data_IF_869676202650
#
_entry.id   IF_869676202650
#
_cell.length_a   1.000
_cell.length_b   1.000
_cell.length_c   1.000
_cell.angle_alpha   90.00
_cell.angle_beta   90.00
_cell.angle_gamma   90.00
#
_symmetry.space_group_name_H-M   'P 1'
#
loop_
_entity.id
_entity.type
_entity.pdbx_description
1 polymer ?
#
# COMPACT_ATOMS: atom_id res chain seq x y z
N UNK A 1 -18.63 10.54 14.87
CA UNK A 1 -19.10 11.77 14.76
C UNK A 1 -20.56 11.09 13.69
N UNK A 2 -20.69 10.57 13.06
CA UNK A 2 -21.99 9.94 12.30
C UNK A 2 -22.77 8.95 13.09
N UNK A 3 -22.25 8.45 13.85
CA UNK A 3 -22.86 7.85 14.88
C UNK A 3 -23.20 7.76 16.34
N UNK A 4 -22.40 8.84 16.92
CA UNK A 4 -22.22 9.69 18.20
C UNK A 4 -22.54 10.89 18.22
N UNK A 5 -22.72 11.68 17.12
CA UNK A 5 -23.10 13.03 17.06
C UNK A 5 -21.78 14.21 17.56
N UNK A 6 -21.01 13.33 18.40
CA UNK A 6 -19.76 14.23 18.75
C UNK A 6 -18.58 14.65 17.60
N UNK A 7 -18.38 15.65 17.70
CA UNK A 7 -17.18 15.84 17.46
C UNK A 7 -16.38 16.03 17.97
N UNK A 8 -14.93 16.25 17.20
CA UNK A 8 -13.43 16.48 17.71
C UNK A 8 -12.72 17.98 17.56
N UNK A 9 -13.41 19.01 18.24
CA UNK A 9 -13.09 20.65 17.61
C UNK A 9 -11.19 20.07 18.14
N UNK A 10 -10.72 19.78 18.52
CA UNK A 10 -9.51 19.94 19.09
C UNK A 10 -8.37 19.09 18.30
N UNK A 11 -9.24 18.01 17.25
CA UNK A 11 -8.32 17.12 16.47
C UNK A 11 -7.48 17.97 15.19
N UNK A 12 -6.18 17.89 15.42
CA UNK A 12 -5.38 18.75 14.59
C UNK A 12 -4.70 18.06 13.31
N UNK A 13 -4.72 16.45 13.51
CA UNK A 13 -4.16 15.99 12.58
C UNK A 13 -4.49 14.50 12.58
N UNK A 14 -3.99 13.69 11.64
CA UNK A 14 -4.61 11.95 11.89
C UNK A 14 -3.48 11.13 11.62
N UNK A 15 -2.65 10.18 12.06
CA UNK A 15 -1.52 9.28 11.39
C UNK A 15 -1.72 8.25 11.08
N UNK A 16 -1.81 8.00 9.76
CA UNK A 16 -1.85 6.75 9.26
C UNK A 16 -0.57 5.85 8.80
N UNK A 17 -0.97 4.57 8.77
CA UNK A 17 0.54 3.41 8.42
C UNK A 17 0.06 1.69 8.73
N UNK A 18 1.18 0.98 8.51
CA UNK A 18 0.84 -0.20 8.38
C UNK A 18 0.56 -0.96 7.48
N UNK A 19 -0.67 -0.37 6.47
CA UNK A 19 -0.87 -0.49 6.11
C UNK A 19 -1.38 0.24 4.45
N UNK A 20 -2.12 0.08 3.37
CA UNK A 20 -2.09 0.84 2.26
C UNK A 20 -3.06 1.48 2.43
N UNK A 21 -3.22 3.25 2.29
CA UNK A 21 -4.42 4.09 2.50
C UNK A 21 -4.98 4.29 1.10
N UNK A 22 -6.29 3.79 0.80
CA UNK A 22 -7.07 3.69 -0.04
C UNK A 22 -7.72 5.46 0.03
N UNK A 23 -7.60 6.03 -1.42
CA UNK A 23 -7.99 6.93 -1.49
C UNK A 23 -9.54 6.94 -0.94
N UNK A 24 -10.61 6.44 -1.10
CA UNK A 24 -12.25 6.29 -0.51
C UNK A 24 -11.75 6.57 1.21
N UNK A 25 -10.77 5.53 1.63
CA UNK A 25 -10.46 5.89 3.01
C UNK A 25 -9.72 6.99 3.52
N UNK A 26 -9.25 7.59 2.85
CA UNK A 26 -8.26 9.23 2.78
C UNK A 26 -10.15 10.30 3.27
N UNK A 27 -10.70 10.05 2.05
CA UNK A 27 -11.65 11.11 1.61
C UNK A 27 -13.05 10.97 2.84
N UNK A 28 -13.14 9.63 3.10
CA UNK A 28 -14.23 9.12 4.22
C UNK A 28 -13.33 10.22 5.57
N UNK A 29 -12.28 9.71 6.22
CA UNK A 29 -11.78 10.48 6.71
C UNK A 29 -11.73 11.98 7.32
N UNK A 30 -11.29 12.40 6.13
CA UNK A 30 -11.15 14.22 5.78
C UNK A 30 -12.97 14.23 6.01
N UNK A 31 -13.93 13.78 5.72
CA UNK A 31 -15.25 13.99 5.54
C UNK A 31 -15.77 14.01 7.10
N UNK A 32 -15.32 13.05 8.13
CA UNK A 32 -15.79 13.07 9.05
C UNK A 32 -15.20 13.59 9.84
N UNK A 33 -13.75 13.45 10.12
CA UNK A 33 -12.85 14.69 10.74
C UNK A 33 -12.98 16.09 10.38
N UNK A 34 -14.44 16.80 10.36
CA UNK A 34 -13.91 18.35 9.70
C UNK A 34 -13.20 18.84 10.46
N UNK A 35 -12.18 19.74 10.34
CA UNK A 35 -10.79 20.53 10.59
C UNK A 35 -10.00 20.00 11.03
N UNK A 36 -9.59 18.66 10.80
CA UNK A 36 -8.05 18.27 10.38
C UNK A 36 -7.30 18.74 9.19
N UNK A 37 -6.13 18.91 10.10
CA UNK A 37 -5.16 20.04 8.98
C UNK A 37 -4.77 18.98 8.18
N UNK A 38 -4.22 17.79 8.61
CA UNK A 38 -2.70 16.83 7.72
C UNK A 38 -3.65 15.63 8.11
N UNK A 39 -3.80 14.25 7.53
CA UNK A 39 -3.65 13.12 7.49
C UNK A 39 -2.68 12.45 6.91
N UNK A 40 -1.76 11.86 7.78
CA UNK A 40 -0.86 11.90 7.68
C UNK A 40 0.25 10.37 7.57
N UNK A 41 0.24 10.01 5.80
CA UNK A 41 0.44 8.79 5.64
C UNK A 41 2.09 8.20 5.63
N UNK A 42 2.16 7.73 6.56
CA UNK A 42 3.53 6.88 7.19
C UNK A 42 3.80 5.37 6.71
N UNK A 43 5.20 4.98 5.74
CA UNK A 43 5.63 4.25 6.10
C UNK A 43 7.05 3.88 6.67
N UNK A 44 6.82 2.58 7.53
CA UNK A 44 8.06 2.07 8.11
C UNK A 44 7.42 0.35 8.13
N UNK A 45 8.27 0.11 8.98
CA UNK A 45 8.21 -1.72 8.51
C UNK A 45 9.00 -1.76 10.60
N UNK A 46 8.95 -2.92 10.80
CA UNK A 46 9.38 -3.22 12.35
C UNK A 46 11.29 -3.19 12.25
N UNK A 47 11.74 -3.72 10.81
CA UNK A 47 12.97 -3.48 11.00
C UNK A 47 13.34 -2.30 10.79
N UNK A 48 12.80 -1.02 10.46
CA UNK A 48 13.37 0.04 10.09
C UNK A 48 12.83 1.02 12.03
N UNK A 49 12.55 0.13 12.87
CA UNK A 49 12.78 0.76 13.92
C UNK A 49 12.05 1.96 14.55
N UNK A 50 11.70 2.49 12.99
CA UNK A 50 10.65 4.15 13.32
C UNK A 50 10.01 4.16 11.76
N UNK A 51 9.84 6.05 11.54
CA UNK A 51 9.71 5.81 10.08
C UNK A 51 10.55 6.00 8.80
N UNK A 52 10.27 5.12 7.95
CA UNK A 52 11.39 5.48 6.44
C UNK A 52 10.94 6.92 6.41
N UNK A 53 9.44 6.89 5.46
CA UNK A 53 8.73 7.74 4.59
C UNK A 53 7.44 8.30 5.46
N UNK A 54 7.21 9.63 5.24
CA UNK A 54 5.99 10.44 5.66
C UNK A 54 5.85 11.20 5.14
N UNK A 55 4.31 12.04 5.17
CA UNK A 55 4.13 13.08 4.71
C UNK A 55 4.26 14.54 5.67
N UNK A 56 4.97 15.54 5.20
CA UNK A 56 5.39 17.23 5.92
C UNK A 56 4.54 16.94 6.62
N UNK A 57 4.92 17.54 7.87
CA UNK A 57 3.84 17.92 8.94
C UNK A 57 3.55 19.54 8.22
N UNK A 58 4.19 20.29 8.05
CA UNK A 58 4.20 21.41 7.40
C UNK A 58 4.28 21.60 5.82
N UNK A 59 3.05 22.38 4.97
CA UNK A 59 3.34 22.40 3.50
C UNK A 59 1.62 22.29 2.77
N UNK A 60 1.73 22.02 1.60
CA UNK A 60 0.46 21.97 1.19
C UNK A 60 -0.06 20.72 1.21
N UNK A 61 -1.66 20.10 1.31
CA UNK A 61 -2.28 19.08 2.01
C UNK A 61 -2.40 18.17 0.61
N UNK A 62 -1.67 16.82 0.54
CA UNK A 62 -1.21 16.01 -0.39
C UNK A 62 -2.69 15.12 -0.67
N UNK A 63 -3.11 14.59 -2.07
CA UNK A 63 -3.95 13.75 -2.22
C UNK A 63 -4.22 12.60 -1.38
N UNK A 64 -3.21 12.05 -0.76
CA UNK A 64 -3.27 10.76 0.37
C UNK A 64 -2.90 9.54 0.18
N UNK A 65 -2.57 9.44 -1.08
CA UNK A 65 -2.42 8.28 -1.19
C UNK A 65 -0.82 7.75 -1.33
N UNK A 66 -0.07 8.72 -1.13
CA UNK A 66 1.72 8.74 -1.44
C UNK A 66 1.93 9.04 0.36
N UNK A 67 3.14 8.13 0.60
CA UNK A 67 3.86 7.88 2.00
C UNK A 67 4.56 8.86 2.46
N UNK A 68 4.10 10.05 0.97
CA UNK A 68 5.61 11.39 1.24
C UNK A 68 7.09 10.73 1.09
N UNK A 69 7.89 11.75 1.68
CA UNK A 69 9.38 11.60 1.03
C UNK A 69 10.31 11.19 2.70
N UNK A 70 11.42 10.72 2.59
CA UNK A 70 12.48 10.21 3.76
C UNK A 70 12.49 11.12 4.81
N UNK A 71 12.19 10.05 5.90
CA UNK A 71 12.24 11.29 7.18
C UNK A 71 13.74 11.45 7.61
N UNK A 72 13.81 12.67 8.20
CA UNK A 72 15.21 12.77 8.66
C UNK A 72 15.98 11.67 8.65
N UNK A 73 17.67 11.97 8.15
CA UNK A 73 18.53 11.02 8.11
C UNK A 73 18.40 9.52 7.65
N UNK A 74 17.33 9.15 6.89
CA UNK A 74 16.58 8.32 6.16
C UNK A 74 17.10 8.38 4.83
N UNK A 75 18.17 7.41 4.04
CA UNK A 75 18.16 7.37 2.50
C UNK A 75 17.05 6.32 1.71
N UNK A 76 16.52 6.63 1.07
CA UNK A 76 15.53 5.83 0.31
C UNK A 76 15.93 5.65 -1.26
N UNK A 77 16.02 4.28 -2.18
CA UNK A 77 16.08 3.92 -3.39
C UNK A 77 15.24 3.34 -3.94
N UNK A 78 14.22 2.86 -4.80
CA UNK A 78 13.28 2.06 -5.23
C UNK A 78 14.71 1.62 -6.85
N UNK A 79 14.64 0.06 -6.56
CA UNK A 79 15.93 -0.63 -7.47
C UNK A 79 14.85 -1.88 -8.18
N UNK A 80 15.42 -2.06 -9.73
CA UNK A 80 14.51 -3.14 -10.28
C UNK A 80 15.26 -4.71 -9.61
N UNK A 81 14.18 -5.25 -9.23
CA UNK A 81 14.17 -6.65 -8.76
C UNK A 81 14.96 -7.44 -9.09
N UNK A 82 15.18 -7.91 -10.58
CA UNK A 82 16.06 -8.56 -11.23
C UNK A 82 17.55 -8.17 -11.39
N UNK A 83 17.48 -7.22 -12.10
CA UNK A 83 18.90 -6.56 -11.98
C UNK A 83 19.96 -5.90 -10.66
N UNK A 84 18.76 -5.45 -10.07
CA UNK A 84 19.63 -4.79 -8.85
C UNK A 84 19.55 -3.20 -9.26
N UNK A 85 19.35 -2.53 -9.90
CA UNK A 85 19.37 -1.57 -10.96
C UNK A 85 18.55 -0.09 -9.87
N UNK A 86 19.15 1.09 -10.24
CA UNK A 86 18.61 1.93 -9.35
C UNK A 86 17.31 2.55 -10.20
N UNK A 87 16.53 2.58 -9.66
CA UNK A 87 15.38 3.23 -10.87
C UNK A 87 15.12 4.36 -10.86
N UNK A 88 14.41 5.05 -11.99
CA UNK A 88 13.97 6.21 -11.69
C UNK A 88 12.97 6.78 -11.08
N UNK A 89 12.40 7.66 -11.26
CA UNK A 89 10.78 8.66 -11.14
C UNK A 89 10.18 7.58 -12.07
N UNK A 90 8.66 7.49 -11.32
CA UNK A 90 7.88 6.35 -11.88
C UNK A 90 8.28 4.91 -12.12
N UNK A 91 9.31 4.67 -11.63
CA UNK A 91 9.70 3.33 -12.09
C UNK A 91 9.29 2.36 -11.12
N UNK A 92 8.31 1.76 -10.89
CA UNK A 92 8.13 0.22 -9.87
C UNK A 92 9.95 -0.77 -10.06
N UNK A 93 9.94 -0.22 -8.53
CA UNK A 93 10.99 -2.08 -8.04
C UNK A 93 10.89 -1.69 -6.64
N UNK A 94 11.83 -2.43 -5.98
CA UNK A 94 11.84 -2.67 -4.43
C UNK A 94 12.05 -1.75 -3.97
N UNK A 95 11.66 -1.28 -2.88
CA UNK A 95 12.11 -0.04 -1.96
C UNK A 95 13.15 -0.47 -1.10
N UNK A 96 13.87 0.22 -1.35
CA UNK A 96 15.37 -0.09 0.28
C UNK A 96 15.74 0.98 0.64
N UNK A 97 16.41 1.07 2.07
CA UNK A 97 16.99 2.20 2.86
C UNK A 97 17.42 2.14 3.73
N UNK A 98 18.24 3.04 3.81
CA UNK A 98 19.26 3.45 4.70
C UNK A 98 18.48 4.05 6.15
N UNK A 99 18.81 3.66 7.14
CA UNK A 99 18.55 4.66 8.47
C UNK A 99 19.21 3.91 9.54
N UNK A 100 19.50 5.57 10.25
CA UNK A 100 20.17 4.93 12.06
C UNK A 100 19.52 4.19 12.85
N UNK A 101 18.46 3.92 12.47
CA UNK A 101 17.22 3.10 13.74
C UNK A 101 17.51 1.55 12.96
N UNK A 102 17.97 1.39 11.82
CA UNK A 102 17.34 0.22 11.12
C UNK A 102 18.10 -0.89 12.20
N UNK A 103 17.92 -2.32 11.97
CA UNK A 103 17.73 -3.03 12.89
C UNK A 103 19.18 -3.76 12.37
N UNK A 104 20.12 -4.17 13.39
CA UNK A 104 21.40 -4.77 12.81
C UNK A 104 20.81 -6.16 12.19
N UNK A 105 20.26 -7.17 12.75
CA UNK A 105 19.99 -8.42 12.03
C UNK A 105 18.74 -8.56 12.83
N UNK A 106 18.39 -10.05 12.52
CA UNK A 106 17.23 -10.98 12.96
C UNK A 106 18.69 -11.93 13.49
N UNK A 107 17.29 -12.01 15.44
CA UNK A 107 18.14 -13.00 16.17
C UNK A 107 17.98 -14.19 15.83
N UNK A 108 18.99 -15.22 15.95
CA UNK A 108 19.23 -16.17 15.43
C UNK A 108 19.45 -17.17 13.73
N UNK A 109 19.40 -15.87 13.25
CA UNK A 109 18.86 -16.24 11.71
C UNK A 109 19.94 -15.56 10.50
N UNK A 110 20.93 -16.48 11.10
CA UNK A 110 22.00 -15.83 10.38
C UNK A 110 22.15 -15.48 8.61
N UNK A 111 21.49 -16.54 8.11
CA UNK A 111 21.09 -16.69 6.49
C UNK A 111 20.02 -15.48 6.12
N UNK A 112 19.21 -15.20 6.42
CA UNK A 112 18.05 -14.18 6.06
C UNK A 112 18.41 -12.58 6.94
N UNK A 113 19.59 -12.11 7.76
CA UNK A 113 20.27 -11.35 8.22
C UNK A 113 21.59 -10.97 7.19
N UNK A 114 21.88 -12.15 6.82
CA UNK A 114 23.23 -11.81 5.50
C UNK A 114 22.55 -11.34 3.84
N UNK A 115 21.09 -11.66 4.01
CA UNK A 115 20.42 -10.97 2.80
C UNK A 115 19.59 -9.77 3.03
N UNK A 116 19.58 -9.72 4.37
CA UNK A 116 18.48 -7.78 5.04
C UNK A 116 19.35 -7.03 4.23
N UNK A 117 20.90 -6.81 3.88
CA UNK A 117 20.92 -5.32 3.94
C UNK A 117 21.52 -5.96 2.04
N UNK A 118 21.74 -5.11 1.37
CA UNK A 118 22.51 -5.15 0.55
C UNK A 118 24.08 -4.83 0.23
N UNK A 119 24.43 -4.89 -0.96
CA UNK A 119 26.26 -4.36 -0.63
C UNK A 119 26.41 -2.68 -0.30
N UNK A 120 25.58 -2.01 -0.83
CA UNK A 120 25.77 -0.73 -0.10
C UNK A 120 24.84 -0.08 1.34
N UNK A 121 24.68 -1.25 2.07
CA UNK A 121 24.13 -0.84 3.37
C UNK A 121 22.78 -0.46 3.20
N UNK A 122 21.74 -0.55 2.55
CA UNK A 122 20.96 -0.46 2.29
C UNK A 122 19.70 -1.46 2.70
N UNK A 123 18.52 -1.31 3.37
CA UNK A 123 17.84 -2.94 3.66
C UNK A 123 17.09 -2.81 2.74
N UNK A 124 16.21 -3.85 2.50
CA UNK A 124 15.76 -4.54 1.64
C UNK A 124 14.24 -5.05 2.21
N UNK A 125 13.31 -3.81 1.99
CA UNK A 125 12.14 -4.14 2.14
C UNK A 125 11.03 -4.91 2.27
N UNK A 126 11.30 -5.83 0.73
CA UNK A 126 10.48 -6.71 0.39
C UNK A 126 9.06 -6.04 -0.24
N UNK A 127 8.91 -4.52 0.16
CA UNK A 127 7.83 -3.95 -0.23
C UNK A 127 8.01 -2.95 -1.92
N UNK A 128 7.36 -3.78 -2.47
CA UNK A 128 7.20 -2.51 -4.48
C UNK A 128 6.50 -1.40 -4.35
N UNK A 129 7.25 -0.45 -5.12
CA UNK A 129 6.89 0.61 -4.61
C UNK A 129 7.83 1.74 -5.94
N UNK A 130 7.17 2.60 -6.07
CA UNK A 130 8.09 4.09 -7.16
C UNK A 130 7.78 5.47 -6.15
N UNK A 131 9.13 6.49 -6.73
CA UNK A 131 8.60 7.83 -6.58
C UNK A 131 8.60 8.73 -7.82
N UNK A 132 8.08 9.67 -7.49
CA UNK A 132 7.69 11.06 -8.38
C UNK A 132 8.83 11.68 -8.37
N UNK A 133 8.60 12.84 -9.58
CA UNK A 133 9.51 13.85 -9.94
C UNK A 133 10.27 14.74 -8.37
N UNK A 134 8.83 14.84 -7.42
CA UNK A 134 9.14 15.40 -6.19
C UNK A 134 9.60 14.51 -5.24
N UNK A 135 9.85 13.50 -5.02
CA UNK A 135 10.45 12.61 -4.31
C UNK A 135 9.78 12.00 -3.56
N UNK A 136 8.70 12.01 -3.82
CA UNK A 136 7.35 11.31 -3.02
C UNK A 136 7.22 9.96 -3.42
N UNK A 137 7.13 8.99 -2.59
CA UNK A 137 7.24 8.00 -2.39
C UNK A 137 5.81 7.07 -2.56
N UNK A 138 5.17 6.38 -3.48
CA UNK A 138 4.26 5.37 -3.52
C UNK A 138 4.54 3.71 -3.21
N UNK A 139 3.61 3.47 -2.14
CA UNK A 139 3.55 1.86 -2.08
C UNK A 139 2.42 1.14 -3.26
N UNK A 140 3.02 0.13 -3.67
CA UNK A 140 2.42 -0.49 -4.63
C UNK A 140 2.07 -2.27 -3.92
N UNK A 141 2.82 -3.27 -3.79
CA UNK A 141 2.21 -4.14 -2.64
C UNK A 141 3.21 -4.62 -1.98
N UNK A 142 3.32 -5.72 -1.40
CA UNK A 142 4.12 -6.39 -0.91
C UNK A 142 4.96 -7.38 -2.27
N UNK A 143 6.11 -7.98 -2.82
CA UNK A 143 7.04 -8.59 -3.71
C UNK A 143 6.39 -9.86 -3.51
N UNK A 144 6.37 -10.35 -2.01
CA UNK A 144 5.17 -11.72 -1.92
C UNK A 144 4.42 -11.83 -2.30
N UNK A 145 3.55 -10.70 -2.26
CA UNK A 145 1.98 -10.39 -2.09
C UNK A 145 1.42 -10.57 -4.35
N UNK A 146 2.35 -9.99 -5.02
CA UNK A 146 2.38 -9.97 -6.36
C UNK A 146 1.48 -11.31 -6.95
N UNK A 147 0.57 -11.05 -7.54
CA UNK A 147 0.43 -12.22 -8.30
C UNK A 147 0.79 -12.58 -9.59
N UNK A 148 1.24 -13.38 -10.03
CA UNK A 148 1.88 -14.14 -10.93
C UNK A 148 0.77 -14.85 -12.16
N UNK A 149 0.40 -13.97 -12.68
CA UNK A 149 -0.59 -14.37 -14.20
C UNK A 149 0.00 -14.52 -15.34
N UNK A 150 0.17 -15.49 -15.87
CA UNK A 150 1.07 -15.90 -17.13
C UNK A 150 2.15 -14.85 -17.56
N UNK A 151 1.99 -14.35 -18.18
CA UNK A 151 3.45 -13.34 -18.15
C UNK A 151 3.35 -11.95 -17.48
N UNK A 152 2.15 -11.90 -16.91
CA UNK A 152 1.96 -10.45 -16.06
C UNK A 152 2.33 -10.44 -14.25
N UNK A 153 2.66 -9.46 -13.82
CA UNK A 153 2.61 -9.37 -12.38
C UNK A 153 1.71 -8.14 -12.18
N UNK A 154 0.78 -8.39 -11.44
CA UNK A 154 0.13 -7.21 -10.69
C UNK A 154 0.05 -6.97 -9.32
N UNK A 155 -0.49 -6.27 -8.66
CA UNK A 155 -0.56 -5.94 -7.15
C UNK A 155 -2.01 -6.12 -6.73
N UNK A 156 -2.27 -6.94 -5.85
CA UNK A 156 -3.51 -7.25 -5.48
C UNK A 156 -4.32 -5.91 -5.20
N UNK A 157 -3.29 -4.95 -4.47
CA UNK A 157 -4.11 -3.93 -4.21
C UNK A 157 -4.74 -2.79 -5.03
N UNK A 158 -4.32 -3.39 -6.23
CA UNK A 158 -4.61 -2.21 -8.01
C UNK A 158 -5.84 -2.58 -8.23
N UNK A 159 -5.89 -3.75 -7.84
CA UNK A 159 -7.23 -4.61 -8.44
C UNK A 159 -8.07 -4.55 -7.44
N UNK A 160 -7.80 -4.35 -6.13
CA UNK A 160 -8.96 -4.42 -4.97
C UNK A 160 -9.52 -2.52 -4.89
N UNK A 161 -8.94 -1.63 -5.31
CA UNK A 161 -8.71 -0.03 -5.48
C UNK A 161 -9.80 0.06 -6.89
N UNK A 162 -9.52 -0.80 -7.68
CA UNK A 162 -10.66 -0.91 -8.81
C UNK A 162 -12.07 -1.52 -8.62
N UNK A 163 -11.84 -2.07 -7.84
CA UNK A 163 -13.18 -3.28 -7.37
C UNK A 163 -13.62 -2.36 -6.11
N UNK A 164 -13.39 -1.28 -5.09
CA UNK A 164 -13.76 -0.65 -4.49
C UNK A 164 -14.02 0.61 -5.35
N UNK A 165 -13.87 1.18 -6.31
CA UNK A 165 -14.06 2.37 -6.71
C UNK A 165 -15.14 2.04 -8.04
N UNK A 166 -15.72 0.79 -8.82
CA UNK A 166 -16.48 0.46 -9.29
C UNK A 166 -17.82 -0.20 -8.77
N UNK A 167 -17.40 -0.50 -7.72
CA UNK A 167 -18.69 -1.38 -6.74
C UNK A 167 -19.06 -1.51 -5.63
N UNK A 168 -18.40 0.11 -5.27
CA UNK A 168 -18.55 0.65 -3.78
C UNK A 168 -19.48 0.92 -3.11
N UNK A 169 -20.58 0.65 -3.81
CA UNK A 169 -22.15 1.13 -2.98
C UNK A 169 -22.47 -0.54 -3.03
N UNK A 170 -22.17 -1.84 -3.83
CA UNK A 170 -22.15 -3.13 -3.24
C UNK A 170 -21.25 -3.77 -2.26
N UNK A 171 -19.75 -3.31 -2.32
CA UNK A 171 -18.51 -3.82 -1.45
C UNK A 171 -17.93 -2.79 -0.41
N UNK A 172 -18.07 -3.11 0.63
CA UNK A 172 -17.57 -2.39 1.65
C UNK A 172 -16.41 -2.50 1.83
N UNK A 173 -15.53 -3.97 1.84
CA UNK A 173 -14.03 -4.25 2.22
C UNK A 173 -13.68 -5.23 0.93
N UNK A 174 -12.76 -5.42 0.22
CA UNK A 174 -11.72 -6.57 -0.50
C UNK A 174 -10.71 -6.62 -0.42
N UNK A 175 -10.20 -7.93 -0.46
CA UNK A 175 -8.94 -8.24 -0.58
C UNK A 175 -8.68 -9.25 -1.88
N UNK A 176 -7.50 -9.22 -2.18
CA UNK A 176 -7.38 -9.89 -3.60
C UNK A 176 -6.34 -11.09 -3.12
N UNK A 177 -6.26 -11.76 -3.55
CA UNK A 177 -5.35 -13.33 -3.88
C UNK A 177 -5.00 -13.97 -4.98
N UNK A 178 -3.59 -14.32 -4.98
CA UNK A 178 -3.35 -15.11 -6.33
C UNK A 178 -3.56 -16.92 -5.84
N UNK A 179 -4.25 -17.43 -6.26
CA UNK A 179 -4.60 -18.89 -6.16
C UNK A 179 -4.02 -19.89 -7.31
N UNK A 180 -3.46 -20.75 -6.50
CA UNK A 180 -2.69 -21.65 -7.89
C UNK A 180 -3.47 -22.35 -8.69
N UNK A 181 -3.27 -21.97 -10.23
CA UNK A 181 -3.74 -22.24 -11.32
C UNK A 181 -3.18 -22.70 -12.44
N UNK A 182 -3.88 -24.33 -13.00
CA UNK A 182 -2.83 -24.58 -13.98
C UNK A 182 -2.40 -23.96 -15.51
N UNK A 183 -3.13 -23.30 -15.78
CA UNK A 183 -2.83 -22.41 -16.93
C UNK A 183 -2.18 -20.81 -16.63
N UNK A 184 -2.11 -20.46 -15.86
CA UNK A 184 -2.44 -18.67 -15.44
C UNK A 184 -1.30 -19.10 -14.54
N UNK A 185 -0.43 -19.96 -13.87
CA UNK A 185 0.47 -19.98 -13.01
C UNK A 185 -0.52 -19.37 -11.57
N UNK A 186 -0.79 -18.24 -11.31
CA UNK A 186 -1.65 -17.63 -10.14
C UNK A 186 -3.06 -17.52 -11.23
N UNK A 187 -4.37 -17.46 -10.65
CA UNK A 187 -5.73 -16.55 -10.66
C UNK A 187 -5.82 -15.87 -9.67
N UNK A 188 -5.95 -14.37 -9.90
CA UNK A 188 -6.43 -13.24 -8.94
C UNK A 188 -8.21 -13.82 -8.49
N UNK A 189 -8.07 -14.04 -7.03
CA UNK A 189 -9.53 -14.47 -6.31
C UNK A 189 -9.63 -13.11 -5.63
N UNK A 190 -11.04 -12.81 -5.30
CA UNK A 190 -11.30 -11.85 -4.93
C UNK A 190 -12.00 -12.08 -3.72
N UNK A 191 -11.92 -11.77 -2.13
CA UNK A 191 -13.07 -12.48 -0.83
C UNK A 191 -13.78 -10.94 -0.63
N UNK A 192 -15.15 -10.45 -1.06
CA UNK A 192 -15.86 -9.02 -0.56
C UNK A 192 -16.82 -9.53 0.63
N UNK A 193 -16.39 -8.51 1.01
CA UNK A 193 -17.31 -7.95 2.18
C UNK A 193 -18.58 -6.95 1.77
N UNK A 194 -19.79 -7.60 1.17
CA UNK A 194 -21.06 -6.42 0.81
C UNK A 194 -21.39 -6.09 2.06
N UNK A 195 -22.28 -4.21 1.14
CA UNK A 195 -22.32 -3.64 1.83
C UNK A 195 -24.21 -4.67 1.76
N UNK A 196 -25.22 -3.63 2.46
CA UNK A 196 -26.61 -3.82 2.72
C UNK A 196 -27.12 -3.90 1.17
N UNK A 197 -26.91 -3.15 0.67
CA UNK A 197 -27.36 -3.01 -0.92
C UNK A 197 -26.70 -4.20 -1.67
N UNK A 198 -25.42 -4.81 -1.80
CA UNK A 198 -24.78 -5.70 -1.85
C UNK A 198 -25.48 -7.05 -1.57
N UNK A 199 -25.87 -7.04 -0.45
CA UNK A 199 -26.73 -8.05 0.18
C UNK A 199 -27.79 -8.61 -0.51
N UNK A 200 -28.39 -7.25 -1.06
CA UNK A 200 -29.98 -7.06 -1.84
C UNK A 200 -29.87 -8.10 -3.15
N UNK A 201 -28.52 -7.86 -3.84
CA UNK A 201 -28.18 -8.29 -5.14
C UNK A 201 -28.46 -9.83 -5.59
N UNK A 202 -28.36 -10.56 -6.20
CA UNK A 202 -27.74 -11.72 -6.63
C UNK A 202 -26.38 -12.25 -7.01
N UNK A 203 -26.35 -12.71 -5.97
CA UNK A 203 -24.62 -13.06 -5.65
C UNK A 203 -23.90 -13.41 -6.78
N UNK A 204 -24.55 -14.60 -7.55
CA UNK A 204 -23.91 -15.28 -9.00
C UNK A 204 -23.82 -14.20 -10.20
N UNK A 205 -25.14 -13.55 -10.04
CA UNK A 205 -24.68 -11.97 -10.91
C UNK A 205 -23.66 -11.13 -10.58
N UNK A 206 -23.58 -10.76 -9.85
CA UNK A 206 -22.59 -9.74 -8.38
C UNK A 206 -21.33 -10.30 -8.89
N UNK A 207 -20.69 -11.59 -8.98
CA UNK A 207 -19.79 -12.15 -8.77
C UNK A 207 -19.40 -12.56 -10.39
N UNK A 208 -20.02 -12.49 -11.09
CA UNK A 208 -19.91 -12.48 -12.66
C UNK A 208 -19.71 -11.01 -13.36
N UNK A 209 -20.27 -10.08 -13.02
CA UNK A 209 -20.12 -8.35 -13.09
C UNK A 209 -18.72 -8.36 -12.39
N UNK A 210 -18.33 -8.94 -11.74
CA UNK A 210 -17.00 -8.40 -10.96
C UNK A 210 -15.77 -9.26 -11.30
N UNK A 211 -16.16 -10.17 -12.26
CA UNK A 211 -15.10 -11.16 -13.01
C UNK A 211 -14.66 -10.50 -14.35
N UNK A 212 -16.31 -9.78 -15.27
CA UNK A 212 -15.71 -9.51 -16.23
C UNK A 212 -15.24 -8.07 -16.00
N UNK A 213 -15.18 -7.30 -14.92
CA UNK A 213 -14.19 -6.18 -14.60
C UNK A 213 -12.69 -6.46 -14.51
N UNK A 214 -12.69 -7.70 -14.33
CA UNK A 214 -11.17 -7.84 -13.86
C UNK A 214 -10.35 -8.93 -14.81
N UNK A 215 -10.89 -9.57 -15.82
CA UNK A 215 -11.07 -10.25 -17.43
C UNK A 215 -10.52 -9.57 -17.84
N UNK A 216 -9.22 -9.44 -18.28
CA UNK A 216 -9.12 -8.54 -20.72
C UNK A 216 -9.67 -9.18 -21.25
#
# INVERSE_FOLDING_TARGET
>A
MQRTGRGLPSLKGIAVGGSVLSTSTAEAARKAFVGIQNLLNLYGMTESCGIVTGQPITGKPHTGTDVGVPATMVEVKVVDVVTGQKLGPHQAGEICYRSPSAVKSYYKRPKESAELYDKEGYLKSGDAGYYDEDGRLYIVDRLKQMIKCMSTQFAPAEVEELLLHEYGAEIAEVTVVGLPHNELGEAPAAAVVLTEEGSRRDRQQLAESIKATVEP
#
